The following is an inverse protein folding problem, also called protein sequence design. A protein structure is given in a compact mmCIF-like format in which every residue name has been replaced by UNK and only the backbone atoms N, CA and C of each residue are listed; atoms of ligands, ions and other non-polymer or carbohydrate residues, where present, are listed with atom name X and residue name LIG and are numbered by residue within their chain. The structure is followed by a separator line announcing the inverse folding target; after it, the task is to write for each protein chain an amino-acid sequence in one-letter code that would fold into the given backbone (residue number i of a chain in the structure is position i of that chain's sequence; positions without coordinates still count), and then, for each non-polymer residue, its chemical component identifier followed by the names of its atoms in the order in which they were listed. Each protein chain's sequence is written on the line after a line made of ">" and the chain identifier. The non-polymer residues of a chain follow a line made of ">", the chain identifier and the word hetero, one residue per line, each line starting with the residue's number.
data_IF_097552363300
#
_entry.id   IF_097552363300
#
_cell.length_a   1.000
_cell.length_b   1.000
_cell.length_c   1.000
_cell.angle_alpha   90.00
_cell.angle_beta   90.00
_cell.angle_gamma   90.00
#
_symmetry.space_group_name_H-M   'P 1'
#
loop_
_entity.id
_entity.type
_entity.pdbx_description
1 polymer ?
#
# COMPACT_ATOMS: atom_id res chain seq x y z
N UNK A 1 -14.29 43.20 -9.00
CA UNK A 1 -13.48 42.13 -9.03
C UNK A 1 -12.47 42.36 -8.07
N UNK A 2 -13.32 41.17 -7.19
CA UNK A 2 -12.46 41.15 -6.11
C UNK A 2 -11.82 39.68 -5.93
N UNK A 3 -11.03 39.50 -6.00
CA UNK A 3 -9.91 38.23 -5.90
C UNK A 3 -9.86 37.76 -4.45
N UNK A 4 -10.47 36.93 -4.24
CA UNK A 4 -10.24 36.72 -2.57
C UNK A 4 -9.21 35.40 -3.22
N UNK A 5 -8.62 35.81 -1.90
CA UNK A 5 -7.48 35.29 -1.34
C UNK A 5 -7.41 33.61 -0.68
N UNK A 6 -8.12 33.10 -1.86
CA UNK A 6 -7.58 31.45 -1.63
C UNK A 6 -6.48 30.97 -2.30
N UNK A 7 -5.90 30.09 -1.62
CA UNK A 7 -4.85 29.42 -2.37
C UNK A 7 -5.59 28.78 -3.53
N UNK A 8 -5.20 27.94 -4.42
CA UNK A 8 -5.85 27.13 -5.39
C UNK A 8 -6.13 26.00 -4.78
N UNK A 9 -5.56 25.48 -4.29
CA UNK A 9 -6.10 24.24 -3.24
C UNK A 9 -7.27 24.18 -2.50
N UNK A 10 -7.11 25.57 -1.92
CA UNK A 10 -8.38 25.98 -1.25
C UNK A 10 -9.74 26.16 -1.73
N UNK A 11 -9.30 26.56 -3.07
CA UNK A 11 -10.51 26.43 -4.29
C UNK A 11 -11.33 25.38 -4.41
N UNK A 12 -10.08 24.46 -5.05
CA UNK A 12 -10.09 23.17 -5.60
C UNK A 12 -10.90 22.12 -4.01
N UNK A 13 -10.67 22.32 -2.52
CA UNK A 13 -11.31 21.77 -1.47
C UNK A 13 -12.50 22.31 -1.70
N UNK A 14 -12.91 23.83 -1.23
CA UNK A 14 -14.14 24.11 -1.13
C UNK A 14 -15.19 22.98 -1.76
N UNK A 15 -14.45 23.67 -3.63
CA UNK A 15 -15.14 22.99 -5.13
C UNK A 15 -15.90 21.54 -4.64
N UNK A 16 -15.01 20.36 -4.57
CA UNK A 16 -15.15 19.45 -3.87
C UNK A 16 -16.18 18.86 -2.78
N UNK A 17 -16.06 19.70 -1.64
CA UNK A 17 -16.44 19.30 -0.58
C UNK A 17 -18.48 19.91 -1.24
N UNK A 18 -17.92 21.02 -2.24
CA UNK A 18 -19.94 21.78 -1.84
C UNK A 18 -19.88 20.80 -3.35
N UNK A 19 -19.64 19.95 -4.21
CA UNK A 19 -19.83 18.71 -5.25
C UNK A 19 -20.77 17.84 -4.75
N UNK A 20 -19.62 17.29 -3.29
CA UNK A 20 -20.49 15.82 -2.79
C UNK A 20 -21.50 16.30 -1.82
N UNK A 21 -21.65 17.69 -1.13
CA UNK A 21 -22.44 18.15 -0.22
C UNK A 21 -24.20 17.78 -1.36
N UNK A 22 -24.02 18.80 -2.21
CA UNK A 22 -24.92 18.85 -3.58
C UNK A 22 -25.19 17.82 -4.02
N UNK A 23 -24.45 16.37 -4.43
CA UNK A 23 -24.77 14.75 -5.10
C UNK A 23 -25.59 14.43 -3.60
N UNK A 24 -24.87 14.06 -2.91
CA UNK A 24 -25.55 13.81 -1.46
C UNK A 24 -27.18 14.18 -1.32
N UNK A 25 -27.33 15.77 -1.04
CA UNK A 25 -28.30 15.96 -1.20
C UNK A 25 -29.51 15.85 -1.99
N UNK A 26 -28.94 15.50 -3.23
CA UNK A 26 -30.22 15.75 -4.45
C UNK A 26 -30.35 14.45 -4.73
N UNK A 27 -29.38 13.53 -4.01
CA UNK A 27 -29.44 12.16 -5.06
C UNK A 27 -28.85 11.20 -4.30
N UNK A 28 -29.12 11.30 -2.75
CA UNK A 28 -28.38 10.33 -1.72
C UNK A 28 -29.55 8.71 -1.96
N UNK A 29 -30.89 8.50 -2.32
CA UNK A 29 -30.97 7.35 -2.53
C UNK A 29 -31.05 6.68 -3.56
N UNK A 30 -29.91 7.60 -4.88
CA UNK A 30 -29.14 6.42 -5.59
C UNK A 30 -28.60 5.86 -5.94
N UNK A 31 -27.62 6.05 -5.00
CA UNK A 31 -26.01 5.74 -4.90
C UNK A 31 -25.46 5.11 -3.60
N UNK A 32 -24.85 4.12 -3.19
CA UNK A 32 -24.26 3.79 -2.06
C UNK A 32 -22.53 4.29 -2.09
N UNK A 33 -21.85 4.67 -3.34
CA UNK A 33 -20.39 4.78 -2.99
C UNK A 33 -20.30 6.10 -4.51
N UNK A 34 -19.57 7.00 -4.11
CA UNK A 34 -18.80 7.99 -5.05
C UNK A 34 -17.57 7.75 -5.07
N UNK A 35 -16.70 7.72 -6.50
CA UNK A 35 -15.85 7.42 -7.23
C UNK A 35 -15.32 8.59 -7.75
N UNK A 36 -14.25 8.91 -6.63
CA UNK A 36 -13.18 10.59 -7.24
C UNK A 36 -12.41 9.93 -8.14
N UNK A 37 -12.56 10.55 -9.28
CA UNK A 37 -10.83 10.23 -10.26
C UNK A 37 -10.24 11.20 -10.15
N UNK A 38 -8.75 11.67 -9.61
CA UNK A 38 -8.31 12.68 -9.72
C UNK A 38 -7.15 12.70 -10.79
N UNK A 39 -6.47 13.76 -10.94
CA UNK A 39 -5.87 13.51 -12.14
C UNK A 39 -4.46 12.57 -12.39
N UNK A 40 -3.82 12.59 -12.87
CA UNK A 40 -2.10 11.70 -12.71
C UNK A 40 -1.52 11.89 -11.75
N UNK A 41 -1.28 13.95 -11.91
CA UNK A 41 -0.27 14.18 -11.29
C UNK A 41 -1.26 15.17 -9.59
N UNK A 42 -2.13 14.23 -9.64
CA UNK A 42 -2.67 14.64 -7.67
C UNK A 42 -2.28 13.90 -6.88
N UNK A 43 -1.81 14.68 -5.68
CA UNK A 43 -1.69 14.41 -4.37
C UNK A 43 -2.85 13.88 -3.93
N UNK A 44 -2.73 12.41 -3.15
CA UNK A 44 -4.16 11.99 -2.65
C UNK A 44 -4.08 12.72 -0.98
N UNK A 45 -3.12 13.47 -0.35
CA UNK A 45 -3.20 13.54 1.18
C UNK A 45 -4.30 15.12 0.91
N UNK A 46 -4.44 16.11 0.49
CA UNK A 46 -5.35 16.66 0.76
C UNK A 46 -6.71 16.89 0.53
N UNK A 47 -7.08 15.62 -0.26
CA UNK A 47 -8.22 14.65 -0.66
C UNK A 47 -8.41 14.27 0.74
N UNK A 48 -7.77 13.06 0.57
CA UNK A 48 -8.10 12.32 2.15
C UNK A 48 -8.38 13.23 3.45
N UNK A 49 -7.28 14.29 3.53
CA UNK A 49 -7.94 15.35 4.77
C UNK A 49 -9.15 16.10 4.53
N UNK A 50 -9.63 16.54 3.51
CA UNK A 50 -10.90 16.93 2.97
C UNK A 50 -11.81 16.37 4.09
N UNK A 51 -12.13 15.00 3.85
CA UNK A 51 -13.24 13.62 4.57
C UNK A 51 -12.41 14.04 6.10
N UNK A 52 -11.84 14.64 7.01
CA UNK A 52 -11.83 14.37 8.36
C UNK A 52 -11.90 15.73 8.66
N UNK A 53 -11.25 17.05 7.70
CA UNK A 53 -11.58 18.61 8.30
C UNK A 53 -12.84 18.96 8.31
N UNK A 54 -13.57 18.36 7.15
CA UNK A 54 -14.78 19.18 7.01
C UNK A 54 -15.97 18.46 7.44
N UNK A 55 -16.29 19.14 8.69
CA UNK A 55 -17.75 18.47 9.38
C UNK A 55 -18.75 18.60 9.31
N UNK A 56 -19.06 19.01 8.15
CA UNK A 56 -20.04 19.54 7.24
C UNK A 56 -20.33 17.69 6.11
N UNK A 57 -19.01 17.42 6.42
CA UNK A 57 -19.17 16.13 5.20
C UNK A 57 -19.46 14.73 6.66
N UNK A 58 -18.39 14.60 7.13
CA UNK A 58 -18.77 13.77 8.18
C UNK A 58 -20.00 12.85 8.33
N UNK A 59 -21.37 13.61 8.59
CA UNK A 59 -22.20 12.90 8.49
C UNK A 59 -23.25 12.11 7.46
N UNK A 60 -22.48 12.56 6.12
CA UNK A 60 -23.13 11.94 5.22
C UNK A 60 -22.36 11.13 4.27
N UNK A 61 -20.93 11.17 4.00
CA UNK A 61 -20.22 10.12 3.50
C UNK A 61 -18.27 10.30 4.39
N UNK A 62 -18.21 8.79 4.20
CA UNK A 62 -16.80 8.59 4.91
C UNK A 62 -15.68 7.91 3.58
N UNK A 63 -14.89 8.49 4.08
CA UNK A 63 -13.53 7.42 2.76
C UNK A 63 -13.44 6.03 2.89
N UNK A 64 -13.69 5.66 1.96
CA UNK A 64 -13.72 4.25 1.56
C UNK A 64 -12.09 3.22 1.54
N UNK A 65 -11.40 4.40 0.67
CA UNK A 65 -10.14 4.03 0.13
C UNK A 65 -9.17 4.62 -0.81
N UNK A 66 -8.07 4.39 -0.83
CA UNK A 66 -7.67 4.46 -2.10
C UNK A 66 -7.22 3.56 -2.65
N UNK A 67 -7.64 3.78 -4.31
CA UNK A 67 -6.87 2.96 -5.06
C UNK A 67 -5.94 3.23 -6.16
N UNK A 68 -5.15 3.18 -6.29
CA UNK A 68 -3.89 3.53 -7.51
C UNK A 68 -4.05 2.23 -8.39
N UNK A 69 -4.36 2.76 -10.02
CA UNK A 69 -4.36 2.02 -11.02
C UNK A 69 -2.81 1.85 -11.45
N UNK A 70 -2.15 0.94 -11.47
CA UNK A 70 -0.43 1.06 -11.94
C UNK A 70 -0.55 0.13 -13.23
N UNK A 71 -0.14 0.97 -14.44
CA UNK A 71 0.49 0.68 -15.71
C UNK A 71 1.70 -0.19 -15.58
N UNK A 72 2.05 -1.73 -15.77
CA UNK A 72 2.98 -2.25 -15.39
C UNK A 72 4.20 -2.13 -16.63
N UNK A 73 3.49 -1.99 -17.58
CA UNK A 73 4.68 -1.80 -18.47
C UNK A 73 5.11 -0.39 -18.29
N UNK A 74 4.73 0.72 -18.14
CA UNK A 74 5.90 2.09 -17.92
C UNK A 74 5.62 2.65 -16.63
N UNK A 75 5.22 1.54 -15.64
CA UNK A 75 5.86 2.41 -13.89
C UNK A 75 6.90 2.14 -13.76
N UNK A 76 8.16 1.24 -14.24
CA UNK A 76 9.07 1.54 -13.64
C UNK A 76 10.05 2.81 -13.98
N UNK A 77 9.51 3.36 -15.30
CA UNK A 77 10.11 4.51 -15.56
C UNK A 77 9.47 5.83 -15.03
N UNK A 78 8.27 6.06 -14.54
CA UNK A 78 7.29 6.88 -14.15
C UNK A 78 8.29 6.52 -12.05
N UNK A 79 8.34 5.30 -11.65
CA UNK A 79 8.91 5.36 -10.40
C UNK A 79 10.63 5.86 -10.33
N UNK A 80 11.14 6.07 -11.85
CA UNK A 80 12.38 5.82 -11.94
C UNK A 80 13.03 7.81 -12.29
N UNK A 81 11.44 8.03 -12.28
CA UNK A 81 11.74 9.47 -12.68
C UNK A 81 12.61 10.52 -11.59
N UNK A 82 13.77 11.05 -12.05
CA UNK A 82 14.43 11.66 -10.60
C UNK A 82 13.51 13.27 -10.73
N UNK A 83 13.12 13.41 -9.81
CA UNK A 83 13.00 14.78 -9.75
C UNK A 83 13.91 15.70 -8.61
N UNK A 84 13.81 17.23 -8.75
CA UNK A 84 14.83 18.08 -8.10
C UNK A 84 14.48 17.35 -6.92
N UNK A 85 15.67 18.05 -6.12
CA UNK A 85 15.91 17.99 -4.27
C UNK A 85 14.76 18.64 -3.53
N UNK A 86 14.11 17.83 -2.78
CA UNK A 86 12.53 18.22 -2.12
C UNK A 86 11.01 18.36 -2.67
N UNK A 87 11.44 17.87 -4.53
CA UNK A 87 10.20 17.65 -4.78
C UNK A 87 10.04 16.14 -4.87
N UNK A 88 9.19 15.44 -4.34
CA UNK A 88 8.42 14.36 -4.20
C UNK A 88 7.94 13.80 -5.41
N UNK A 89 8.48 12.54 -5.98
CA UNK A 89 7.73 11.56 -7.02
C UNK A 89 6.25 11.33 -6.78
N UNK A 90 5.64 11.72 -7.96
CA UNK A 90 4.20 11.76 -7.96
C UNK A 90 3.48 10.22 -7.89
N UNK A 91 4.16 9.25 -8.70
CA UNK A 91 3.95 8.26 -8.74
C UNK A 91 4.51 6.93 -7.97
N UNK A 92 5.68 7.61 -7.35
CA UNK A 92 5.52 6.91 -5.69
C UNK A 92 4.95 6.92 -4.55
N UNK A 93 4.33 8.33 -4.77
CA UNK A 93 3.35 9.15 -3.55
C UNK A 93 1.90 7.74 -3.98
N UNK A 94 1.57 8.41 -4.82
CA UNK A 94 0.34 7.58 -5.12
C UNK A 94 0.42 6.25 -4.66
N UNK A 95 1.12 5.51 -4.96
CA UNK A 95 1.99 3.78 -4.55
C UNK A 95 1.48 4.11 -3.03
N UNK A 96 2.49 5.06 -2.15
CA UNK A 96 2.31 5.18 -0.71
C UNK A 96 1.18 5.53 0.30
N UNK A 97 0.10 6.05 -0.60
CA UNK A 97 -1.34 6.28 0.02
C UNK A 97 -2.29 5.12 -0.18
N UNK A 98 -1.99 4.45 -1.60
CA UNK A 98 -2.72 3.01 -1.77
C UNK A 98 -3.38 2.30 -0.46
N UNK A 99 -4.65 2.01 -0.42
CA UNK A 99 -5.00 0.71 0.08
C UNK A 99 -5.23 -0.48 -1.06
N UNK A 100 -5.32 0.01 -1.61
CA UNK A 100 -5.47 -1.14 -3.08
C UNK A 100 -4.64 -0.78 -4.35
N UNK A 101 -4.40 -1.59 -4.97
CA UNK A 101 -3.13 -1.54 -6.41
C UNK A 101 -3.93 -2.51 -6.95
N UNK A 102 -4.01 -2.04 -8.69
CA UNK A 102 -4.47 -2.42 -9.81
C UNK A 102 -3.26 -2.98 -10.10
N UNK A 103 -2.42 -3.90 -10.86
CA UNK A 103 -1.42 -3.83 -11.56
C UNK A 103 -2.34 -4.09 -13.12
N UNK A 104 -2.32 -3.10 -13.92
CA UNK A 104 -3.07 -3.61 -15.53
C UNK A 104 -1.54 -3.59 -16.66
N UNK A 105 -2.36 -3.80 -17.81
CA UNK A 105 -1.46 -3.89 -18.59
C UNK A 105 -0.36 -5.22 -18.08
N UNK A 106 -0.46 -6.23 -17.53
CA UNK A 106 0.18 -7.45 -17.16
C UNK A 106 0.31 -8.37 -18.89
N UNK A 107 -0.35 -7.71 -19.51
CA UNK A 107 -0.23 -8.68 -20.84
C UNK A 107 0.75 -8.20 -21.84
N UNK A 108 1.52 -7.29 -21.41
CA UNK A 108 2.19 -6.23 -22.43
C UNK A 108 3.99 -6.22 -21.46
N UNK A 109 4.12 -7.11 -20.23
CA UNK A 109 5.48 -7.10 -19.72
C UNK A 109 5.32 -8.88 -19.09
N UNK A 110 6.92 -9.58 -18.93
CA UNK A 110 7.22 -10.71 -18.89
C UNK A 110 6.99 -10.99 -17.24
N UNK A 111 6.29 -12.17 -16.76
CA UNK A 111 6.39 -12.72 -15.74
C UNK A 111 7.32 -11.77 -14.71
N UNK A 112 8.66 -12.41 -15.15
CA UNK A 112 9.78 -11.32 -14.41
C UNK A 112 9.92 -10.23 -13.82
N UNK A 113 9.55 -9.80 -14.93
CA UNK A 113 9.42 -7.44 -14.81
C UNK A 113 8.19 -7.48 -13.54
N UNK A 114 7.05 -8.41 -14.25
CA UNK A 114 5.85 -8.01 -13.23
C UNK A 114 6.21 -8.10 -11.63
N UNK A 115 7.33 -9.85 -11.54
CA UNK A 115 7.67 -9.89 -9.89
C UNK A 115 8.65 -8.65 -9.51
N UNK A 116 9.34 -8.43 -10.12
CA UNK A 116 10.59 -7.02 -9.45
C UNK A 116 9.41 -5.78 -9.53
N UNK A 117 8.82 -5.33 -10.33
CA UNK A 117 7.70 -4.15 -10.38
C UNK A 117 6.87 -4.65 -9.09
N UNK A 118 6.78 -5.59 -8.80
CA UNK A 118 5.56 -6.11 -7.41
C UNK A 118 6.08 -5.92 -5.79
N UNK A 119 7.94 -6.40 -6.30
CA UNK A 119 8.51 -6.13 -5.23
C UNK A 119 9.14 -4.81 -4.64
N UNK A 120 9.13 -3.89 -5.91
CA UNK A 120 9.52 -2.16 -6.09
C UNK A 120 8.14 -1.68 -5.07
N UNK A 121 7.19 -2.23 -5.57
CA UNK A 121 6.04 -2.02 -4.98
C UNK A 121 5.86 -2.06 -3.27
N UNK A 122 5.93 -3.46 -3.28
CA UNK A 122 6.29 -3.87 -1.73
C UNK A 122 7.05 -3.01 -0.74
N UNK A 123 8.47 -2.45 -1.59
CA UNK A 123 9.13 -1.82 -0.80
C UNK A 123 8.71 -0.75 -0.28
N UNK A 124 7.71 0.32 -1.44
CA UNK A 124 7.11 1.39 -1.03
C UNK A 124 6.46 1.24 -0.09
N UNK A 125 5.41 0.54 -0.79
CA UNK A 125 4.00 0.09 0.60
C UNK A 125 3.75 -1.20 1.32
N UNK A 126 4.26 -1.60 2.20
CA UNK A 126 4.17 -3.01 2.17
C UNK A 126 2.73 -3.50 2.31
N UNK A 127 1.98 -2.43 2.84
CA UNK A 127 0.16 -3.17 3.35
C UNK A 127 -0.66 -3.18 2.24
N UNK A 128 -0.51 -2.31 1.35
CA UNK A 128 -1.28 -2.13 -0.13
C UNK A 128 -1.79 -3.96 -0.53
N UNK A 129 -3.26 -4.37 -0.85
CA UNK A 129 -3.12 -5.07 -1.98
C UNK A 129 -2.59 -5.27 -3.34
N UNK A 130 -1.99 -5.38 -3.86
CA UNK A 130 -1.98 -5.55 -5.16
C UNK A 130 -2.91 -7.06 -5.88
N UNK A 131 -3.49 -6.56 -7.20
CA UNK A 131 -4.40 -7.88 -7.97
C UNK A 131 -3.91 -7.21 -9.41
N UNK A 132 -3.27 -8.08 -10.34
CA UNK A 132 -2.82 -8.29 -11.59
C UNK A 132 -4.40 -7.67 -12.81
N UNK A 133 -4.14 -7.13 -13.58
CA UNK A 133 -5.15 -7.25 -14.44
C UNK A 133 -4.98 -6.26 -15.51
N UNK A 134 -5.72 -7.17 -16.77
CA UNK A 134 -5.66 -6.82 -18.50
C UNK A 134 -6.97 -5.72 -18.59
N UNK A 135 -6.52 -4.93 -19.23
CA UNK A 135 -7.34 -4.10 -20.10
C UNK A 135 -8.55 -2.85 -18.57
N UNK A 136 -7.87 -3.16 -17.63
CA UNK A 136 -8.58 -2.93 -16.74
C UNK A 136 -10.14 -3.49 -15.83
N UNK A 137 -9.67 -4.92 -16.66
CA UNK A 137 -10.91 -5.85 -15.78
C UNK A 137 -10.72 -6.07 -14.83
N UNK A 138 -11.81 -5.83 -13.39
CA UNK A 138 -11.87 -5.92 -12.20
C UNK A 138 -12.49 -6.35 -11.36
N UNK A 139 -13.28 -7.26 -10.65
CA UNK A 139 -14.34 -7.41 -9.76
C UNK A 139 -14.14 -5.72 -9.21
N UNK A 140 -15.69 -5.50 -9.15
CA UNK A 140 -16.26 -4.24 -8.62
C UNK A 140 -15.91 -4.07 -6.85
N UNK A 141 -16.25 -5.58 -6.62
CA UNK A 141 -16.13 -5.40 -4.77
C UNK A 141 -14.31 -5.25 -4.45
N UNK A 142 -12.94 -5.37 -5.43
CA UNK A 142 -12.07 -5.22 -5.32
C UNK A 142 -12.01 -3.16 -5.47
N UNK A 143 -12.49 -2.38 -6.04
CA UNK A 143 -12.60 -1.19 -6.37
C UNK A 143 -13.34 -0.84 -4.85
N UNK A 144 -14.35 -1.26 -4.88
CA UNK A 144 -15.25 -0.46 -3.87
C UNK A 144 -15.22 -1.41 -2.84
N UNK A 145 -15.64 -0.64 -1.69
CA UNK A 145 -15.93 -1.60 0.36
C UNK A 145 -14.62 -2.24 0.25
N UNK A 146 -13.70 -1.06 0.18
CA UNK A 146 -12.28 -1.16 0.47
C UNK A 146 -11.61 -1.35 2.09
N UNK A 147 -12.93 -0.26 2.41
CA UNK A 147 -12.75 -0.33 3.76
C UNK A 147 -10.76 -0.29 4.67
N UNK A 148 -10.39 0.70 4.00
CA UNK A 148 -9.25 1.01 4.18
C UNK A 148 -8.85 2.12 5.36
N UNK A 149 -10.07 2.81 5.75
CA UNK A 149 -9.99 3.55 6.81
C UNK A 149 -10.98 2.98 7.91
N UNK A 150 -11.60 1.91 7.56
CA UNK A 150 -12.77 1.27 8.91
C UNK A 150 -11.05 0.29 9.52
N UNK A 151 -11.09 0.66 11.32
CA UNK A 151 -10.08 0.32 12.26
C UNK A 151 -10.72 -1.28 11.69
N UNK A 152 -11.98 -1.87 12.02
CA UNK A 152 -11.81 -3.51 11.29
C UNK A 152 -11.34 -4.25 10.84
N UNK A 153 -11.20 -3.49 9.54
CA UNK A 153 -10.05 -4.06 8.05
C UNK A 153 -9.11 -3.69 8.50
N UNK A 154 -8.40 -2.48 8.82
CA UNK A 154 -6.67 -2.25 9.31
C UNK A 154 -6.15 -3.65 9.78
N UNK A 155 -6.82 -4.17 10.95
CA UNK A 155 -6.21 -5.52 11.09
C UNK A 155 -5.91 -6.31 10.50
N UNK A 156 -6.68 -6.47 9.34
CA UNK A 156 -6.27 -7.72 8.61
C UNK A 156 -5.51 -7.56 7.71
N UNK A 157 -5.30 -5.77 7.43
CA UNK A 157 -4.02 -5.48 6.53
C UNK A 157 -2.95 -5.65 7.28
N UNK A 158 -2.68 -5.42 8.38
CA UNK A 158 -1.71 -5.23 8.57
C UNK A 158 -1.32 -6.40 9.71
N UNK A 159 -2.26 -7.46 10.34
CA UNK A 159 -1.69 -8.80 10.83
C UNK A 159 -1.28 -9.73 9.54
N UNK A 160 -1.99 -10.02 8.47
CA UNK A 160 -1.82 -11.06 7.17
C UNK A 160 -2.50 -11.82 7.35
N UNK A 161 -2.76 -12.65 6.21
CA UNK A 161 -3.99 -13.85 5.99
C UNK A 161 -3.28 -14.80 6.75
N UNK A 162 -2.28 -15.14 7.78
CA UNK A 162 -1.77 -16.26 8.84
C UNK A 162 -3.25 -16.81 9.48
N UNK A 163 -4.14 -15.98 10.11
CA UNK A 163 -5.66 -16.55 10.86
C UNK A 163 -6.53 -16.34 9.94
N UNK A 164 -6.61 -17.43 9.16
CA UNK A 164 -7.38 -18.58 8.81
C UNK A 164 -6.95 -19.58 7.82
N UNK A 165 -6.13 -20.48 8.19
CA UNK A 165 -6.08 -21.73 7.74
C UNK A 165 -7.05 -22.96 8.58
N UNK A 166 -8.30 -22.73 8.32
CA UNK A 166 -9.46 -23.33 8.36
C UNK A 166 -10.26 -23.51 7.43
N UNK A 167 -11.04 -23.80 6.23
CA UNK A 167 -12.35 -23.85 5.46
C UNK A 167 -12.23 -22.86 4.51
N UNK A 168 -12.34 -22.91 2.61
CA UNK A 168 -13.50 -23.82 2.72
C UNK A 168 -12.68 -23.61 1.12
N UNK A 169 -12.71 -24.76 0.28
CA UNK A 169 -12.71 -24.86 -0.67
C UNK A 169 -11.84 -26.41 -1.07
N UNK A 170 -13.06 -27.55 -0.88
CA UNK A 170 -12.98 -29.05 -1.57
C UNK A 170 -13.08 -28.72 -3.09
N UNK A 171 -12.11 -29.20 -3.04
CA UNK A 171 -12.21 -29.63 -5.16
C UNK A 171 -11.51 -30.69 -4.92
N UNK A 172 -12.51 -31.83 -4.53
CA UNK A 172 -11.77 -34.02 -4.67
C UNK A 172 -11.94 -34.04 -6.25
N UNK A 173 -10.69 -33.92 -6.62
CA UNK A 173 -9.98 -34.79 -7.52
C UNK A 173 -9.83 -36.01 -7.13
N UNK A 174 -11.05 -36.84 -7.33
CA UNK A 174 -10.69 -38.35 -7.37
C UNK A 174 -10.03 -38.62 -8.48
N UNK A 175 -8.64 -39.02 -8.88
CA UNK A 175 -8.50 -39.58 -9.55
C UNK A 175 -8.44 -40.87 -9.38
N UNK A 176 -9.49 -41.38 -10.69
CA UNK A 176 -9.19 -42.76 -10.97
C UNK A 176 -8.55 -43.19 -11.69
N UNK A 177 -7.88 -44.61 -12.02
CA UNK A 177 -6.03 -44.84 -11.97
C UNK A 177 -5.35 -45.31 -13.35
N UNK A 178 -6.04 -44.09 -14.16
CA UNK A 178 -6.04 -44.20 -15.86
C UNK A 178 -5.40 -42.94 -16.34
N UNK A 179 -4.11 -41.87 -15.92
CA UNK A 179 -3.96 -40.83 -16.26
C UNK A 179 -2.29 -41.29 -16.98
N UNK A 180 -2.03 -41.59 -17.87
CA UNK A 180 -1.09 -41.40 -18.84
C UNK A 180 -0.57 -40.26 -18.95
N UNK A 181 0.71 -40.11 -18.17
CA UNK A 181 1.76 -39.06 -18.74
C UNK A 181 3.13 -39.54 -19.42
N UNK A 182 2.53 -39.25 -20.77
CA UNK A 182 3.72 -40.18 -21.57
C UNK A 182 5.27 -38.90 -21.35
N UNK A 183 6.22 -39.97 -21.10
CA UNK A 183 7.33 -38.95 -20.77
C UNK A 183 8.06 -38.85 -21.85
N UNK A 184 8.73 -37.40 -21.71
CA UNK A 184 9.71 -37.61 -23.28
C UNK A 184 10.99 -37.34 -22.56
N UNK A 185 12.03 -38.78 -23.13
CA UNK A 185 13.68 -38.47 -22.51
C UNK A 185 14.05 -38.34 -23.98
N UNK A 186 15.08 -37.57 -24.04
CA UNK A 186 16.03 -37.55 -25.23
C UNK A 186 17.31 -37.26 -25.02
N UNK A 187 18.63 -38.17 -25.00
CA UNK A 187 19.60 -38.11 -24.98
C UNK A 187 20.77 -37.42 -25.54
N UNK A 188 21.65 -37.63 -25.70
CA UNK A 188 23.21 -36.74 -25.87
C UNK A 188 24.04 -36.80 -27.31
N UNK A 189 24.19 -36.34 -27.72
CA UNK A 189 25.25 -36.67 -28.74
C UNK A 189 26.24 -35.55 -29.23
N UNK A 190 27.81 -35.31 -28.69
CA UNK A 190 28.61 -34.48 -29.43
C UNK A 190 29.74 -35.43 -29.69
N UNK A 191 29.75 -35.31 -31.33
CA UNK A 191 31.72 -35.94 -31.70
C UNK A 191 32.02 -34.48 -32.17
N UNK A 192 33.32 -34.96 -32.02
CA UNK A 192 34.65 -34.29 -32.32
C UNK A 192 34.95 -34.20 -34.18
N UNK A 193 35.21 -32.72 -34.62
CA UNK A 193 36.11 -32.45 -36.05
C UNK A 193 36.52 -31.23 -35.67
N UNK A 194 37.51 -30.41 -35.72
CA UNK A 194 38.56 -30.65 -36.48
C UNK A 194 39.17 -29.54 -36.52
N UNK A 195 40.63 -29.21 -37.08
CA UNK A 195 41.24 -27.82 -36.68
C UNK A 195 41.01 -26.89 -37.92
N UNK A 196 41.33 -25.63 -37.35
CA UNK A 196 42.14 -24.21 -38.09
C UNK A 196 41.38 -22.93 -37.89
N UNK A 197 42.50 -22.43 -37.97
CA UNK A 197 42.59 -20.65 -37.99
C UNK A 197 42.34 -19.55 -37.02
N UNK A 198 43.59 -18.91 -36.79
CA UNK A 198 43.55 -17.61 -36.12
C UNK A 198 42.81 -16.52 -36.54
N UNK A 199 42.73 -15.49 -35.42
CA UNK A 199 42.35 -14.34 -35.01
C UNK A 199 41.44 -13.81 -34.38
N UNK A 200 42.13 -12.89 -33.49
CA UNK A 200 41.21 -11.58 -32.77
C UNK A 200 40.91 -11.78 -31.51
N UNK A 201 41.81 -11.48 -30.48
CA UNK A 201 41.16 -10.71 -29.34
C UNK A 201 40.11 -9.68 -29.45
N UNK A 202 39.16 -10.37 -29.02
CA UNK A 202 38.41 -9.07 -28.14
C UNK A 202 37.23 -9.76 -27.31
N UNK A 203 37.92 -9.15 -26.65
CA UNK A 203 37.47 -9.45 -24.69
C UNK A 203 36.22 -8.94 -25.13
N UNK A 204 34.81 -9.61 -25.40
CA UNK A 204 33.43 -9.83 -24.85
C UNK A 204 33.01 -9.58 -23.42
N UNK A 205 33.86 -8.10 -22.55
CA UNK A 205 33.08 -8.36 -21.72
C UNK A 205 31.56 -8.10 -21.42
N UNK A 206 31.19 -9.43 -20.98
CA UNK A 206 29.47 -9.42 -20.94
C UNK A 206 29.33 -8.14 -19.31
N UNK A 207 28.34 -7.54 -20.36
CA UNK A 207 27.67 -6.07 -19.88
C UNK A 207 26.56 -6.71 -19.28
N UNK A 208 26.99 -7.30 -17.67
CA UNK A 208 26.04 -7.21 -16.67
C UNK A 208 25.08 -6.06 -16.47
N UNK A 209 23.94 -5.54 -17.22
CA UNK A 209 23.18 -3.73 -16.75
C UNK A 209 22.99 -4.52 -15.25
N UNK A 210 23.60 -4.48 -14.09
CA UNK A 210 22.80 -4.18 -13.15
C UNK A 210 22.30 -2.74 -13.18
N UNK A 211 20.80 -3.25 -13.38
CA UNK A 211 19.94 -2.24 -13.44
C UNK A 211 19.79 -1.50 -11.96
N UNK A 212 20.54 -0.50 -11.97
CA UNK A 212 20.53 0.21 -10.61
C UNK A 212 19.31 0.58 -10.29
N UNK A 213 18.13 -0.22 -9.35
CA UNK A 213 16.74 0.14 -8.81
C UNK A 213 17.61 1.98 -7.53
N UNK A 214 16.71 3.14 -8.67
CA UNK A 214 17.16 4.17 -7.60
C UNK A 214 16.24 3.84 -6.07
N UNK A 215 16.21 3.96 -5.01
CA UNK A 215 15.69 4.43 -4.11
C UNK A 215 15.12 5.61 -4.05
N UNK A 216 13.89 5.35 -4.00
CA UNK A 216 12.58 6.59 -4.14
C UNK A 216 12.78 7.63 -3.17
N UNK A 217 13.34 6.97 -2.35
CA UNK A 217 13.22 7.85 -1.19
C UNK A 217 12.44 7.91 -0.18
N UNK A 218 11.14 6.98 -0.38
CA UNK A 218 9.99 6.95 0.06
C UNK A 218 10.60 5.17 0.66
N UNK A 219 9.69 5.13 1.67
CA UNK A 219 9.72 3.52 1.71
C UNK A 219 8.48 2.78 3.15
N UNK A 220 8.69 1.78 3.24
CA UNK A 220 7.99 1.24 4.36
C UNK A 220 8.65 0.58 5.42
N UNK A 221 8.37 1.12 6.77
CA UNK A 221 9.06 0.73 8.24
C UNK A 221 7.59 -0.07 8.79
N UNK A 222 7.74 -0.99 8.83
CA UNK A 222 6.81 -2.39 10.30
C UNK A 222 7.88 -2.66 11.39
N UNK A 223 7.42 -2.20 12.66
CA UNK A 223 7.61 -2.65 13.73
C UNK A 223 6.55 -3.27 14.20
N UNK A 224 7.67 -4.41 14.67
CA UNK A 224 6.16 -5.65 15.67
C UNK A 224 6.98 -5.96 16.94
N UNK A 225 6.12 -6.08 18.11
CA UNK A 225 6.81 -5.89 19.21
C UNK A 225 5.62 -6.34 20.17
N UNK A 226 5.70 -7.49 21.23
CA UNK A 226 5.19 -8.40 22.26
C UNK A 226 4.97 -7.30 23.50
N UNK A 227 4.16 -6.90 24.31
CA UNK A 227 4.31 -6.46 25.18
C UNK A 227 2.79 -5.46 25.76
N UNK A 228 2.88 -4.74 26.72
CA UNK A 228 1.13 -3.79 26.74
C UNK A 228 1.90 -2.27 26.50
N UNK A 229 1.25 -1.67 25.94
CA UNK A 229 1.25 -0.30 25.99
C UNK A 229 0.39 0.34 26.71
N UNK A 230 1.15 1.49 27.23
CA UNK A 230 0.18 2.83 27.78
C UNK A 230 -0.43 3.36 26.67
N UNK A 231 -1.64 4.18 26.98
CA UNK A 231 -2.61 4.13 26.13
C UNK A 231 -2.43 5.88 25.08
N UNK A 232 -1.87 6.83 26.47
CA UNK A 232 -1.38 8.07 26.42
C UNK A 232 -0.35 7.77 26.44
N UNK A 233 1.16 7.81 26.66
CA UNK A 233 2.34 7.42 26.00
C UNK A 233 2.12 7.46 24.58
N UNK A 234 1.17 6.17 24.31
CA UNK A 234 1.61 6.27 22.55
C UNK A 234 0.79 7.07 21.68
N UNK A 235 -0.19 8.06 22.17
CA UNK A 235 -1.19 8.73 21.20
C UNK A 235 0.05 9.96 21.63
N UNK A 236 0.73 10.44 22.75
CA UNK A 236 1.21 11.61 22.96
C UNK A 236 3.01 11.45 21.74
N UNK A 237 3.24 10.22 22.27
CA UNK A 237 4.54 10.04 20.97
C UNK A 237 3.96 10.14 19.60
N UNK A 238 2.92 9.38 18.80
CA UNK A 238 2.60 9.56 17.86
C UNK A 238 2.02 10.58 17.38
N UNK A 239 1.23 11.39 18.18
CA UNK A 239 0.93 12.71 17.79
C UNK A 239 2.13 13.54 17.52
N UNK A 240 3.00 13.59 18.66
CA UNK A 240 4.46 14.52 18.57
C UNK A 240 5.15 13.72 16.95
N UNK A 241 5.15 12.60 16.51
CA UNK A 241 5.93 12.05 15.50
C UNK A 241 5.02 12.41 14.08
N UNK A 242 3.76 12.82 14.13
CA UNK A 242 2.95 13.28 13.11
C UNK A 242 3.11 14.31 12.77
N UNK A 243 3.22 14.90 14.00
CA UNK A 243 3.13 16.96 13.57
C UNK A 243 4.94 17.09 13.42
N UNK A 244 5.80 16.50 13.88
CA UNK A 244 7.11 16.97 13.34
C UNK A 244 7.45 16.25 12.13
N UNK A 245 7.15 15.26 11.40
CA UNK A 245 7.96 14.64 9.99
C UNK A 245 6.14 14.23 9.45
N UNK A 246 5.14 15.18 9.39
CA UNK A 246 3.92 15.55 8.69
C UNK A 246 4.00 15.18 6.92
N UNK A 247 5.16 15.92 6.90
CA UNK A 247 5.45 15.67 5.38
C UNK A 247 6.54 14.66 4.61
N UNK A 248 6.98 14.18 5.80
CA UNK A 248 7.86 12.73 5.71
C UNK A 248 7.03 11.38 5.83
N UNK A 249 6.11 11.55 6.49
CA UNK A 249 4.93 10.29 7.09
C UNK A 249 4.30 10.23 6.46
N UNK A 250 3.69 9.79 4.82
CA UNK A 250 2.62 9.83 4.14
C UNK A 250 1.36 9.03 4.72
N UNK A 251 2.12 7.66 5.40
CA UNK A 251 0.73 6.93 6.38
C UNK A 251 1.07 6.47 6.93
N UNK A 252 0.71 5.99 8.24
CA UNK A 252 0.93 4.79 9.22
C UNK A 252 -0.82 4.32 9.36
N UNK A 253 -0.28 2.98 10.13
CA UNK A 253 -1.53 2.19 10.68
C UNK A 253 -1.05 1.22 11.67
N UNK A 254 -1.42 0.70 12.32
CA UNK A 254 -1.39 0.29 13.63
C UNK A 254 -2.24 -0.86 14.37
N UNK A 255 -1.84 -2.04 15.03
CA UNK A 255 -2.55 -2.85 15.81
C UNK A 255 -2.13 -2.71 17.09
N UNK A 256 -2.52 -2.49 18.37
CA UNK A 256 -1.80 -1.96 19.65
C UNK A 256 -2.49 -3.00 20.63
N UNK A 257 -1.85 -3.45 21.37
CA UNK A 257 -2.37 -4.10 22.92
C UNK A 257 -1.42 -3.37 23.66
N UNK A 258 -3.23 -2.97 24.23
CA UNK A 258 -3.40 -1.48 25.20
C UNK A 258 -3.74 -2.10 26.51
N UNK A 259 -3.16 -1.01 27.99
CA UNK A 259 -3.15 -1.62 29.15
C UNK A 259 -4.77 -1.40 29.87
N UNK A 260 -4.97 -2.46 30.37
CA UNK A 260 -6.62 -2.47 30.29
C UNK A 260 -7.95 -1.96 29.53
N UNK A 261 -7.28 -2.66 28.19
CA UNK A 261 -8.27 -3.14 27.29
C UNK A 261 -8.00 -4.48 26.80
N UNK A 262 -8.98 -5.15 27.05
CA UNK A 262 -9.28 -6.79 26.26
C UNK A 262 -9.42 -6.79 24.70
N UNK A 263 -9.90 -5.96 23.61
CA UNK A 263 -10.08 -5.35 22.79
C UNK A 263 -8.65 -5.00 21.93
N UNK A 264 -8.64 -5.54 20.67
CA UNK A 264 -6.91 -4.97 20.01
C UNK A 264 -7.78 -3.40 20.00
N UNK A 265 -6.93 -2.69 19.92
CA UNK A 265 -6.50 -0.96 19.71
C UNK A 265 -5.97 -1.07 18.46
N UNK A 266 -7.03 -0.38 17.63
CA UNK A 266 -6.38 -0.01 15.87
C UNK A 266 -6.53 1.14 15.66
N UNK A 267 -5.50 1.99 15.04
CA UNK A 267 -5.47 3.45 14.37
C UNK A 267 -4.67 3.30 13.21
N UNK A 268 -4.82 4.56 12.56
CA UNK A 268 -4.53 5.11 11.24
C UNK A 268 -3.96 6.57 11.42
N UNK A 269 -3.32 6.68 10.33
CA UNK A 269 -3.08 8.48 10.64
C UNK A 269 -2.74 8.78 8.67
N UNK A 270 -2.78 10.02 8.22
CA UNK A 270 -2.45 10.36 7.28
C UNK A 270 -1.97 12.04 7.56
N UNK A 271 -1.10 12.38 7.31
CA UNK A 271 -0.19 13.49 7.81
C UNK A 271 -0.40 13.29 9.31
N UNK A 272 -0.94 14.22 9.86
CA UNK A 272 -1.18 14.79 11.03
C UNK A 272 -2.81 13.89 11.57
N UNK A 273 -3.44 14.07 10.87
CA UNK A 273 -4.72 13.15 11.14
C UNK A 273 -4.45 11.78 11.47
N UNK A 274 -5.41 11.64 12.74
CA UNK A 274 -4.90 10.76 13.40
C UNK A 274 -5.90 9.90 13.79
N UNK A 275 -6.56 8.59 13.84
CA UNK A 275 -7.59 8.01 14.52
C UNK A 275 -7.97 7.06 15.23
N UNK A 276 -8.35 6.42 15.75
CA UNK A 276 -8.17 5.29 17.00
C UNK A 276 -8.89 4.83 17.43
N UNK A 277 -9.47 3.27 17.58
CA UNK A 277 -10.54 3.05 18.32
C UNK A 277 -10.25 1.24 18.74
N UNK A 278 -11.40 0.39 19.73
CA UNK A 278 -11.05 -0.77 19.52
C UNK A 278 -11.95 -1.77 18.47
N UNK A 279 -11.03 -2.12 18.00
CA UNK A 279 -11.60 -3.26 17.00
C UNK A 279 -12.07 -4.87 17.92
N UNK A 280 -11.92 -6.08 17.76
CA UNK A 280 -12.13 -7.44 18.26
C UNK A 280 -11.65 -7.31 19.69
N UNK A 281 -12.11 -8.34 20.45
CA UNK A 281 -11.66 -8.64 21.58
C UNK A 281 -9.90 -9.77 21.04
N UNK A 282 -8.90 -9.30 21.92
CA UNK A 282 -8.03 -10.98 21.67
C UNK A 282 -8.63 -11.96 22.13
N UNK A 283 -8.07 -12.80 20.79
CA UNK A 283 -8.45 -14.37 21.29
C UNK A 283 -8.02 -15.01 22.59
N UNK A 284 -8.91 -15.74 23.41
CA UNK A 284 -8.03 -16.41 24.78
C UNK A 284 -6.62 -17.15 24.45
N UNK A 285 -6.70 -17.81 23.07
CA UNK A 285 -5.11 -18.22 22.73
C UNK A 285 -4.06 -17.49 22.19
N UNK A 286 -4.88 -16.16 21.62
CA UNK A 286 -4.14 -15.10 21.26
C UNK A 286 -2.99 -14.14 21.51
N UNK A 287 -1.49 -14.47 21.13
CA UNK A 287 -0.82 -13.92 21.56
C UNK A 287 -0.99 -11.93 21.21
N UNK A 288 -0.74 -11.45 22.04
CA UNK A 288 -1.04 -9.62 22.08
C UNK A 288 0.33 -9.56 21.54
N UNK A 289 0.35 -8.83 20.33
CA UNK A 289 1.60 -8.34 19.78
C UNK A 289 1.19 -6.93 19.16
N UNK A 290 1.87 -6.13 19.19
CA UNK A 290 1.87 -4.51 18.63
C UNK A 290 2.30 -4.90 17.11
N UNK A 291 1.68 -4.61 16.03
CA UNK A 291 2.64 -4.53 14.63
C UNK A 291 2.43 -2.79 14.47
N UNK A 292 2.85 -2.17 13.92
CA UNK A 292 2.89 -1.10 12.82
C UNK A 292 3.00 -0.89 11.50
N UNK A 293 3.06 -0.07 11.14
CA UNK A 293 3.72 -0.02 9.35
C UNK A 293 3.51 1.76 9.44
N UNK A 294 4.52 2.14 9.17
CA UNK A 294 4.79 3.95 8.95
C UNK A 294 5.54 3.53 7.55
N UNK A 295 4.68 4.71 6.55
CA UNK A 295 4.99 4.73 5.03
C UNK A 295 5.40 6.06 4.98
N UNK A 296 6.19 6.42 4.29
CA UNK A 296 6.64 7.87 4.01
C UNK A 296 8.64 7.75 3.54
N UNK A 297 8.80 8.71 3.48
CA UNK A 297 10.49 9.13 3.21
C UNK A 297 11.21 9.88 4.53
N UNK A 298 12.76 9.24 4.41
CA UNK A 298 13.79 9.05 5.46
C UNK A 298 13.16 8.67 6.84
N UNK A 299 12.25 7.62 6.64
CA UNK A 299 12.23 6.89 7.85
C UNK A 299 13.28 6.06 8.48
N UNK A 300 13.38 6.67 9.76
CA UNK A 300 14.81 5.91 10.92
C UNK A 300 14.03 4.67 11.79
N UNK A 301 14.09 3.93 11.15
CA UNK A 301 13.77 2.48 11.88
C UNK A 301 13.86 2.50 12.98
N UNK A 302 15.33 2.78 13.68
CA UNK A 302 16.30 2.88 15.21
C UNK A 302 15.20 3.80 15.74
N UNK A 303 15.18 5.05 15.38
CA UNK A 303 14.27 6.07 16.20
C UNK A 303 12.99 5.73 16.18
N UNK A 304 12.39 5.16 15.28
CA UNK A 304 10.88 4.45 15.60
C UNK A 304 10.79 3.63 16.19
N UNK A 305 11.36 2.41 16.52
CA UNK A 305 11.36 1.27 17.27
C UNK A 305 11.75 1.61 18.45
N UNK A 306 12.85 2.62 18.94
CA UNK A 306 13.22 3.50 20.23
C UNK A 306 11.88 4.00 20.99
N UNK A 307 11.37 4.86 20.43
CA UNK A 307 10.37 5.67 20.55
C UNK A 307 9.07 4.71 21.12
N UNK A 308 8.78 3.92 19.72
CA UNK A 308 7.45 2.55 20.72
C UNK A 308 7.77 1.84 21.84
N UNK A 309 9.14 1.40 21.72
CA UNK A 309 9.53 0.62 23.24
C UNK A 309 9.29 1.87 24.73
N UNK A 310 9.66 2.74 24.64
CA UNK A 310 9.30 3.70 25.27
C UNK A 310 7.88 3.87 26.20
N UNK A 311 7.13 3.30 24.84
CA UNK A 311 5.55 3.52 25.31
C UNK A 311 5.18 2.51 26.30
N UNK A 312 6.13 1.28 26.32
CA UNK A 312 5.66 0.02 26.53
C UNK A 312 5.34 0.11 28.37
N UNK A 313 4.81 -0.87 28.76
CA UNK A 313 4.69 -0.95 30.17
C UNK A 313 5.99 -1.73 30.58
N UNK A 314 6.64 -1.41 31.80
CA UNK A 314 7.62 -2.20 32.53
C UNK A 314 6.99 -3.21 33.04
#
# INVERSE_FOLDING_TARGET
>A
MMLNNGCLCCTVRGDLVRMIIELVNTKRDLFDHILIETTGLANPAPIIETFYMEEELAPHVRLDGVLTLVDSKHAPQHLDEKKPAGVVNEAVQQIAYADRILLNKIDLVGEKDLEVLQGRIKSINEIARMKPSKYGEVDLDYVLGIGGFDLERIEKDIMGDKASKDSDHGHDHVCDSTCNHEGHDHHHHHEKHGEHGEHGHQTHSKHHHHHHVHDSGVGSVSIVCEGTLDLDKINMWLGNLLSQNADDIYRCKGVLSVDGIEQRYVFQAVHALFEGGTDRDWGADEKRVNKLVFIGKKLEREALEKGFKECLLK
#
